data_IF_790271995365
#
_entry.id   IF_790271995365
#
_cell.length_a   1.000
_cell.length_b   1.000
_cell.length_c   1.000
_cell.angle_alpha   90.00
_cell.angle_beta   90.00
_cell.angle_gamma   90.00
#
_symmetry.space_group_name_H-M   'P 1'
#
loop_
_entity.id
_entity.type
_entity.pdbx_description
1 polymer ?
#
# COMPACT_ATOMS: atom_id res chain seq x y z
N UNK A 1 13.90 3.57 -9.13
CA UNK A 1 12.77 4.37 -10.07
C UNK A 1 14.73 5.10 -10.75
N UNK A 2 13.92 5.92 -12.30
CA UNK A 2 15.35 5.89 -13.33
C UNK A 2 15.09 7.03 -13.20
N UNK A 3 15.21 8.40 -13.46
CA UNK A 3 15.00 9.45 -14.72
C UNK A 3 13.25 9.79 -14.16
N UNK A 4 12.74 9.58 -13.73
CA UNK A 4 11.16 9.84 -13.12
C UNK A 4 10.36 10.87 -13.64
N UNK A 5 10.20 11.25 -14.62
CA UNK A 5 8.38 12.06 -15.01
C UNK A 5 7.56 11.87 -14.60
N UNK A 6 6.81 12.61 -14.07
CA UNK A 6 5.43 13.05 -13.66
C UNK A 6 4.55 13.91 -13.37
N UNK A 7 3.61 14.21 -13.60
CA UNK A 7 2.45 14.97 -12.97
C UNK A 7 0.80 14.91 -13.57
N UNK A 8 0.19 16.05 -13.28
CA UNK A 8 -1.30 16.20 -13.43
C UNK A 8 -1.46 16.89 -14.99
N UNK A 9 -2.53 16.63 -14.88
CA UNK A 9 -3.29 17.43 -16.50
C UNK A 9 -3.04 19.00 -16.69
N UNK A 10 -2.05 19.83 -15.88
CA UNK A 10 -1.17 20.96 -15.96
C UNK A 10 0.22 21.46 -15.52
N UNK A 11 0.85 20.52 -15.10
CA UNK A 11 2.14 20.57 -14.91
C UNK A 11 2.77 19.11 -14.41
N UNK A 12 4.36 19.21 -14.25
CA UNK A 12 5.03 18.14 -13.87
C UNK A 12 5.45 18.39 -12.60
N UNK A 13 4.97 17.53 -11.78
CA UNK A 13 5.89 17.23 -10.46
C UNK A 13 7.14 16.27 -9.85
N UNK A 14 7.27 15.57 -10.89
CA UNK A 14 8.20 14.73 -10.58
C UNK A 14 9.01 15.50 -11.89
N UNK A 15 10.55 15.81 -11.95
CA UNK A 15 11.26 16.24 -12.51
C UNK A 15 12.75 15.35 -13.33
N UNK A 16 12.65 14.00 -13.27
CA UNK A 16 13.93 13.37 -13.35
C UNK A 16 13.98 12.74 -11.78
N UNK A 17 13.28 11.89 -11.23
CA UNK A 17 13.66 11.32 -9.88
C UNK A 17 14.20 10.34 -9.91
N UNK A 18 15.02 10.24 -9.52
CA UNK A 18 15.92 8.89 -9.05
C UNK A 18 15.45 8.31 -7.52
N UNK A 19 15.68 7.10 -7.28
CA UNK A 19 14.96 6.03 -6.41
C UNK A 19 15.58 5.01 -6.30
N UNK A 20 16.54 4.79 -5.07
CA UNK A 20 16.38 3.29 -5.10
C UNK A 20 16.29 2.54 -3.33
N UNK A 21 15.44 1.14 -3.27
CA UNK A 21 15.17 0.92 -1.87
C UNK A 21 15.53 -0.32 -1.72
N UNK A 22 16.28 -0.85 -0.89
CA UNK A 22 17.25 -1.52 -0.85
C UNK A 22 16.42 -3.19 -0.13
N UNK A 23 16.46 -4.15 -0.58
CA UNK A 23 15.59 -5.47 0.24
C UNK A 23 15.72 -5.09 1.60
N UNK A 24 14.77 -5.22 2.75
CA UNK A 24 14.59 -5.34 3.93
C UNK A 24 15.37 -4.27 4.74
N UNK A 25 15.15 -2.91 4.39
CA UNK A 25 15.19 -1.69 4.38
C UNK A 25 13.79 -0.93 4.55
N UNK A 26 14.16 0.02 5.48
CA UNK A 26 12.50 0.93 5.81
C UNK A 26 13.62 2.37 5.30
N UNK A 27 12.83 2.64 4.29
CA UNK A 27 12.85 4.38 3.32
C UNK A 27 12.39 4.93 3.74
N UNK A 28 12.54 6.39 4.20
CA UNK A 28 11.75 7.61 4.37
C UNK A 28 12.23 8.51 3.50
N UNK A 29 11.26 9.02 2.55
CA UNK A 29 11.02 10.36 2.11
C UNK A 29 10.66 11.36 3.04
N UNK A 30 11.22 12.45 3.01
CA UNK A 30 11.13 13.74 3.49
C UNK A 30 11.47 14.68 2.52
N UNK A 31 10.64 16.07 3.41
CA UNK A 31 11.15 17.50 2.26
C UNK A 31 9.40 18.51 2.27
N UNK A 32 9.38 19.64 2.34
CA UNK A 32 8.08 19.91 2.18
C UNK A 32 6.92 20.19 1.48
N UNK A 33 5.42 20.46 2.19
CA UNK A 33 4.60 20.15 1.04
C UNK A 33 4.99 20.36 -0.11
N UNK A 34 4.12 19.78 -0.78
CA UNK A 34 3.88 19.90 -2.15
C UNK A 34 5.48 19.37 -2.98
N UNK A 35 6.01 18.51 -2.42
CA UNK A 35 7.69 18.32 -3.07
C UNK A 35 7.62 17.48 -3.89
N UNK A 36 6.77 16.43 -3.81
CA UNK A 36 6.10 15.35 -4.81
C UNK A 36 6.09 13.77 -4.22
N UNK A 37 6.26 13.99 -2.80
CA UNK A 37 6.20 12.67 -2.04
C UNK A 37 5.28 12.24 -2.07
N UNK A 38 4.43 12.56 -2.02
CA UNK A 38 2.68 11.94 -2.29
C UNK A 38 2.90 11.21 -4.24
N UNK A 39 3.44 12.08 -4.81
CA UNK A 39 3.23 11.67 -6.07
C UNK A 39 4.62 10.66 -6.66
N UNK A 40 5.88 10.51 -6.01
CA UNK A 40 6.27 9.37 -5.52
C UNK A 40 5.26 7.98 -5.39
N UNK A 41 4.51 7.88 -4.46
CA UNK A 41 3.92 6.74 -3.92
C UNK A 41 3.40 6.50 -5.13
N UNK A 42 2.25 7.40 -5.31
CA UNK A 42 1.38 6.90 -6.52
C UNK A 42 2.12 6.78 -8.18
N UNK A 43 3.25 6.81 -8.62
CA UNK A 43 4.11 6.60 -9.45
C UNK A 43 3.90 4.99 -9.01
N UNK A 44 4.80 4.70 -8.44
CA UNK A 44 5.05 3.41 -6.84
C UNK A 44 3.98 2.10 -7.62
N UNK A 45 2.65 2.72 -7.03
CA UNK A 45 1.26 1.96 -6.65
C UNK A 45 0.45 2.38 -7.91
N UNK A 46 1.22 2.86 -8.83
CA UNK A 46 0.32 2.41 -10.59
C UNK A 46 -0.66 3.73 -10.74
N UNK A 47 -1.05 4.52 -9.34
CA UNK A 47 -1.78 5.15 -9.85
C UNK A 47 -1.76 6.48 -10.74
N UNK A 48 -0.70 6.53 -10.80
CA UNK A 48 -0.18 7.69 -11.68
C UNK A 48 0.97 7.38 -12.84
N UNK A 49 0.31 7.26 -13.63
CA UNK A 49 1.52 6.34 -14.87
C UNK A 49 2.65 7.80 -14.95
N UNK A 50 4.00 7.19 -15.12
CA UNK A 50 4.90 8.20 -15.42
C UNK A 50 4.93 8.53 -17.12
N UNK A 51 5.51 9.69 -17.15
CA UNK A 51 5.79 10.30 -18.67
C UNK A 51 7.10 10.15 -19.61
N UNK A 52 7.59 10.09 -18.45
CA UNK A 52 9.07 9.25 -18.74
C UNK A 52 10.20 8.97 -17.44
N UNK A 53 10.78 8.38 -18.15
CA UNK A 53 12.00 7.28 -16.99
C UNK A 53 11.03 6.14 -16.73
N UNK A 54 12.07 4.98 -15.80
CA UNK A 54 11.43 3.83 -15.68
C UNK A 54 11.38 3.24 -14.62
N UNK A 55 10.50 1.91 -13.66
CA UNK A 55 10.36 2.07 -12.84
C UNK A 55 10.49 0.81 -12.99
N UNK A 56 10.73 0.02 -11.85
CA UNK A 56 11.60 -1.36 -11.72
C UNK A 56 11.46 -1.76 -10.40
N UNK A 57 10.82 -2.62 -10.26
CA UNK A 57 10.54 -3.51 -8.92
C UNK A 57 11.24 -5.25 -9.15
N UNK A 58 11.89 -6.07 -8.32
CA UNK A 58 12.77 -7.34 -8.75
C UNK A 58 12.67 -7.45 -10.07
N UNK A 59 13.87 -6.58 -10.80
CA UNK A 59 14.01 -6.55 -11.94
C UNK A 59 12.96 -6.70 -13.19
N UNK A 60 11.44 -6.11 -12.43
CA UNK A 60 10.75 -6.10 -13.50
C UNK A 60 10.11 -4.83 -13.82
N UNK A 61 9.68 -3.97 -14.92
CA UNK A 61 9.48 -2.87 -15.19
C UNK A 61 7.96 -2.65 -15.29
N UNK A 62 7.40 -2.04 -13.97
CA UNK A 62 6.56 -1.43 -13.50
C UNK A 62 5.49 -0.86 -14.14
N UNK A 63 6.50 0.72 -14.20
CA UNK A 63 6.34 1.91 -14.74
C UNK A 63 4.82 1.77 -16.11
N UNK A 64 3.48 2.39 -15.05
CA UNK A 64 2.21 2.48 -15.98
C UNK A 64 1.12 0.94 -16.21
N UNK A 65 1.19 -0.15 -14.99
CA UNK A 65 1.04 -0.82 -14.56
C UNK A 65 -0.15 -0.62 -14.60
N UNK A 66 -1.10 -1.25 -14.01
CA UNK A 66 -2.51 -1.01 -13.05
C UNK A 66 -2.42 -1.05 -12.21
N UNK A 67 -2.60 -0.88 -11.00
CA UNK A 67 -2.61 -0.58 -9.60
C UNK A 67 -2.64 -2.08 -8.95
N UNK A 68 -3.81 -3.11 -9.69
CA UNK A 68 -4.32 -4.19 -9.41
C UNK A 68 -3.24 -5.29 -9.75
N UNK A 69 -1.95 -5.11 -10.65
CA UNK A 69 -1.01 -5.51 -11.08
C UNK A 69 -0.05 -5.65 -10.27
N UNK A 70 0.08 -3.98 -10.31
CA UNK A 70 1.35 -4.18 -8.90
C UNK A 70 0.67 -4.14 -7.92
N UNK A 71 -0.29 -4.42 -7.09
CA UNK A 71 -0.53 -5.35 -5.72
C UNK A 71 -0.26 -7.12 -6.26
N UNK A 72 -0.34 -7.02 -6.74
CA UNK A 72 -0.33 -8.94 -7.32
C UNK A 72 1.32 -9.34 -7.45
N UNK A 73 2.40 -8.28 -7.91
CA UNK A 73 3.83 -8.45 -7.79
C UNK A 73 4.22 -8.16 -6.22
N UNK A 74 3.30 -7.79 -5.43
CA UNK A 74 3.88 -7.71 -3.70
C UNK A 74 4.40 -6.02 -3.53
N UNK A 75 3.49 -4.99 -4.43
CA UNK A 75 3.53 -4.15 -3.84
C UNK A 75 2.55 -3.33 -3.17
N UNK A 76 2.25 -3.19 -1.78
CA UNK A 76 1.06 -2.58 -1.33
C UNK A 76 1.18 -1.27 -0.46
N UNK A 77 0.30 -0.38 -0.76
CA UNK A 77 0.12 1.13 -0.15
C UNK A 77 -1.03 1.18 0.57
N UNK A 78 -0.71 1.31 2.09
CA UNK A 78 -1.46 1.98 3.15
C UNK A 78 -2.08 3.67 2.50
N UNK A 79 -3.24 4.29 2.36
CA UNK A 79 -3.45 5.60 1.55
C UNK A 79 -3.16 6.07 2.78
N UNK A 80 -3.15 8.07 2.56
CA UNK A 80 -3.12 8.59 3.93
C UNK A 80 -3.90 8.99 4.39
N UNK A 81 -5.19 8.85 3.47
CA UNK A 81 -6.86 9.28 3.94
C UNK A 81 -7.56 8.35 4.69
N UNK A 82 -8.05 8.46 5.43
CA UNK A 82 -9.26 7.48 6.10
C UNK A 82 -9.35 5.72 5.11
N UNK A 83 -9.20 5.09 5.23
CA UNK A 83 -9.22 4.16 4.14
C UNK A 83 -10.47 2.89 4.92
N UNK A 84 -10.25 2.51 5.88
CA UNK A 84 -11.64 1.71 6.53
C UNK A 84 -13.06 2.02 6.40
N UNK A 85 -13.61 1.06 5.98
CA UNK A 85 -15.28 1.12 6.47
C UNK A 85 -15.49 1.12 7.72
N UNK A 86 -16.20 2.07 8.09
CA UNK A 86 -16.35 3.01 9.51
C UNK A 86 -17.45 1.18 10.03
N UNK A 87 -18.37 0.73 9.15
CA UNK A 87 -19.52 0.35 9.93
C UNK A 87 -19.28 -1.27 9.79
N UNK A 88 -18.31 -1.69 8.89
CA UNK A 88 -17.49 -2.99 9.04
C UNK A 88 -16.75 -3.16 10.32
N UNK A 89 -16.71 -4.72 10.70
CA UNK A 89 -15.60 -4.91 12.11
C UNK A 89 -14.27 -4.80 11.38
N UNK A 90 -13.57 -4.36 12.47
CA UNK A 90 -12.05 -4.99 11.99
C UNK A 90 -12.10 -6.05 11.34
N UNK A 91 -11.89 -6.93 12.00
CA UNK A 91 -11.85 -8.41 11.28
C UNK A 91 -12.15 -8.21 9.55
N UNK A 92 -13.68 -7.79 9.33
CA UNK A 92 -13.83 -7.85 7.65
C UNK A 92 -13.40 -6.69 7.10
N UNK A 93 -12.62 -5.48 7.71
CA UNK A 93 -11.86 -4.37 7.16
C UNK A 93 -10.62 -5.04 6.94
N UNK A 94 -9.73 -5.83 7.32
CA UNK A 94 -8.72 -6.67 7.42
C UNK A 94 -8.75 -7.53 6.18
N UNK A 95 -9.79 -8.48 6.23
CA UNK A 95 -9.91 -9.42 5.73
C UNK A 95 -10.34 -8.94 3.67
N UNK A 96 -10.90 -7.57 3.73
CA UNK A 96 -10.72 -7.39 2.49
C UNK A 96 -9.85 -7.26 1.78
N UNK A 97 -8.19 -7.02 2.44
CA UNK A 97 -7.16 -6.89 2.11
C UNK A 97 -6.82 -8.68 1.30
N UNK A 98 -7.12 -9.31 1.72
CA UNK A 98 -7.09 -10.65 1.21
C UNK A 98 -8.17 -11.08 -0.36
N UNK A 99 -8.73 -9.66 -0.81
CA UNK A 99 -9.79 -10.07 -1.79
C UNK A 99 -9.10 -11.12 -3.04
N UNK A 100 -8.14 -10.36 -3.58
CA UNK A 100 -7.46 -11.19 -4.69
C UNK A 100 -6.85 -12.39 -4.08
N UNK A 101 -6.97 -13.02 -3.04
CA UNK A 101 -6.24 -14.67 -2.49
C UNK A 101 -8.08 -15.34 -1.87
N UNK A 102 -8.89 -14.22 -1.95
CA UNK A 102 -9.94 -15.31 -1.56
C UNK A 102 -10.76 -16.84 -2.23
N UNK A 103 -10.12 -16.81 -3.12
CA UNK A 103 -10.46 -18.53 -3.69
C UNK A 103 -9.84 -18.90 -2.75
N UNK A 104 -8.52 -19.51 -2.50
CA UNK A 104 -7.63 -19.84 -1.65
C UNK A 104 -8.11 -19.49 -0.07
N UNK A 105 -9.06 -20.62 0.53
CA UNK A 105 -9.41 -20.30 1.67
C UNK A 105 -8.33 -21.14 2.85
N UNK A 106 -7.14 -21.17 2.36
CA UNK A 106 -6.07 -22.13 3.53
C UNK A 106 -5.26 -20.69 3.96
N UNK A 107 -4.95 -20.31 2.34
CA UNK A 107 -3.85 -19.29 2.22
C UNK A 107 -4.48 -17.99 3.13
N UNK A 108 -5.63 -17.89 3.00
CA UNK A 108 -6.14 -16.12 3.12
C UNK A 108 -6.58 -16.80 4.91
N UNK A 109 -6.42 -18.23 5.50
CA UNK A 109 -6.12 -18.36 6.90
C UNK A 109 -4.64 -18.20 7.35
N UNK A 110 -3.89 -18.52 6.70
CA UNK A 110 -2.03 -18.11 6.77
C UNK A 110 -2.29 -17.03 7.14
N UNK A 111 -2.64 -15.94 5.92
CA UNK A 111 -2.47 -14.34 6.09
C UNK A 111 -3.13 -13.74 7.61
N UNK A 112 -4.21 -13.93 7.99
CA UNK A 112 -5.06 -13.61 8.37
C UNK A 112 -4.27 -13.82 9.84
N UNK A 113 -3.48 -15.14 9.95
CA UNK A 113 -3.16 -15.67 11.58
C UNK A 113 -1.59 -14.39 11.29
N UNK A 114 -0.78 -14.69 10.60
CA UNK A 114 0.42 -14.04 10.38
C UNK A 114 0.11 -12.28 10.80
N UNK A 115 -0.86 -12.21 9.94
CA UNK A 115 -1.81 -10.27 10.34
C UNK A 115 -1.81 -9.83 11.87
N UNK A 116 -2.43 -11.33 12.33
CA UNK A 116 -3.02 -11.15 14.05
C UNK A 116 -1.62 -11.41 15.01
N UNK A 117 -1.08 -12.08 14.31
CA UNK A 117 0.34 -12.29 15.24
C UNK A 117 0.90 -10.69 15.30
N UNK A 118 0.96 -10.03 13.69
CA UNK A 118 2.05 -8.95 13.91
C UNK A 118 1.04 -8.00 14.44
N UNK A 119 -0.47 -7.63 14.14
CA UNK A 119 -1.20 -7.03 14.54
C UNK A 119 -2.15 -7.17 15.59
N UNK A 120 -1.77 -7.55 16.50
CA UNK A 120 -3.02 -8.27 17.91
C UNK A 120 -3.93 -7.53 18.01
N UNK A 121 -4.20 -6.07 17.94
CA UNK A 121 -5.41 -5.33 17.45
C UNK A 121 -6.34 -6.05 17.13
N UNK A 122 -6.31 -6.79 15.86
CA UNK A 122 -7.06 -7.49 14.88
C UNK A 122 -7.67 -8.72 14.76
N UNK A 123 -6.80 -8.75 16.00
CA UNK A 123 -7.55 -10.32 16.68
C UNK A 123 -8.47 -9.97 18.18
N UNK A 124 -7.06 -9.03 18.81
CA UNK A 124 -8.50 -8.30 19.94
C UNK A 124 -9.76 -7.77 19.98
N UNK A 125 -9.92 -6.96 18.96
CA UNK A 125 -11.15 -6.14 18.76
C UNK A 125 -11.25 -6.96 17.20
N UNK A 126 -11.28 -8.09 16.67
CA UNK A 126 -11.93 -8.59 15.46
C UNK A 126 -13.70 -8.08 15.40
N UNK A 127 -14.33 -7.65 16.45
CA UNK A 127 -15.70 -8.15 16.15
C UNK A 127 -16.11 -6.45 16.37
N UNK A 128 -15.24 -5.59 16.57
CA UNK A 128 -15.74 -4.32 16.82
C UNK A 128 -15.92 -3.33 15.57
N UNK A 129 -16.67 -2.33 15.55
CA UNK A 129 -17.02 -1.71 14.37
C UNK A 129 -15.40 -0.60 13.86
N UNK A 130 -14.43 -0.45 12.89
CA UNK A 130 -13.74 0.33 12.70
C UNK A 130 -13.78 1.81 13.13
N UNK A 131 -15.19 2.56 13.16
CA UNK A 131 -15.56 3.54 13.18
C UNK A 131 -15.15 3.92 14.59
N UNK A 132 -15.29 2.76 15.47
CA UNK A 132 -15.55 2.97 16.93
C UNK A 132 -13.91 3.23 17.54
N UNK A 133 -12.82 2.87 16.38
CA UNK A 133 -11.52 2.74 16.85
C UNK A 133 -10.68 4.45 16.96
N UNK A 134 -9.78 4.39 17.82
CA UNK A 134 -8.90 5.54 17.46
C UNK A 134 -8.16 6.00 16.22
N UNK A 135 -7.43 7.26 16.38
CA UNK A 135 -7.05 7.35 14.78
C UNK A 135 -5.49 6.59 14.78
N UNK A 136 -4.96 5.79 15.69
CA UNK A 136 -3.84 5.12 15.80
C UNK A 136 -4.22 3.82 15.74
N UNK A 137 -5.52 3.26 16.41
CA UNK A 137 -5.98 2.15 16.09
C UNK A 137 -6.62 1.66 14.92
N UNK A 138 -6.86 2.85 14.05
CA UNK A 138 -7.38 2.58 12.83
C UNK A 138 -6.33 2.56 11.74
N UNK A 139 -4.75 2.91 11.97
CA UNK A 139 -4.19 2.88 11.02
C UNK A 139 -3.22 1.22 11.38
N UNK A 140 -3.33 1.02 12.55
CA UNK A 140 -3.00 -0.29 12.38
C UNK A 140 -3.97 -1.13 11.81
N UNK A 141 -5.38 -1.09 11.75
CA UNK A 141 -6.15 -1.98 11.25
C UNK A 141 -5.87 -1.91 9.32
N UNK A 142 -5.68 -0.25 9.11
CA UNK A 142 -5.18 -0.19 7.40
C UNK A 142 -3.67 -1.12 7.47
N UNK A 143 -2.57 -1.06 8.16
CA UNK A 143 -1.32 -2.19 7.91
C UNK A 143 -1.94 -3.10 7.80
N UNK A 144 -2.51 -3.78 8.95
CA UNK A 144 -3.23 -5.46 8.78
C UNK A 144 -4.09 -5.46 7.77
N UNK A 145 -4.67 -4.82 6.85
CA UNK A 145 -5.16 -5.07 5.88
C UNK A 145 -4.01 -4.66 4.58
N UNK A 146 -3.27 -4.23 5.19
CA UNK A 146 -2.12 -4.39 3.44
C UNK A 146 -1.34 -5.37 3.50
N UNK A 147 -0.99 -5.80 5.41
CA UNK A 147 -0.28 -7.19 5.18
C UNK A 147 -1.40 -8.77 4.72
N UNK A 148 -1.97 -8.56 4.35
CA UNK A 148 -2.76 -9.74 4.11
C UNK A 148 -2.45 -10.46 2.55
N UNK A 149 -2.19 -9.91 1.71
CA UNK A 149 -1.47 -10.11 0.69
C UNK A 149 0.61 -10.41 0.81
N UNK A 150 1.09 -10.26 2.26
CA UNK A 150 2.47 -10.16 2.41
C UNK A 150 3.38 -9.43 1.70
N UNK A 151 3.11 -8.32 1.34
CA UNK A 151 3.78 -7.67 0.30
C UNK A 151 5.42 -7.33 0.53
N UNK A 152 6.12 -7.28 -0.63
CA UNK A 152 7.54 -7.32 0.01
C UNK A 152 7.81 -5.34 -0.25
N UNK A 153 6.90 -4.87 -0.94
CA UNK A 153 7.11 -3.24 -0.51
C UNK A 153 5.62 -2.40 -0.37
#
# INVERSE_FOLDING_TARGET
MQQVQAGYGGGMVLQGVDLEIDKGTITCIVGPNGAGKSTVFRVISGLLKPSNGTVVYQGTEIGGLAPSEILRKGIAQVPQNRALFPEMSVHENVMLGGYSIRRDRNLLRERLAMVEELVPLVKDRAKEHAGNLSGGQRRMVEIGRALMLDPGL
#
